data_IF_204685165392
#
_entry.id   IF_204685165392
#
_cell.length_a   1.000
_cell.length_b   1.000
_cell.length_c   1.000
_cell.angle_alpha   90.00
_cell.angle_beta   90.00
_cell.angle_gamma   90.00
#
_symmetry.space_group_name_H-M   'P 1'
#
loop_
_entity.id
_entity.type
_entity.pdbx_description
1 polymer ?
#
# COMPACT_ATOMS: atom_id res chain seq x y z
N UNK A 1 10.60 -8.89 -11.43
CA UNK A 1 10.40 -8.52 -10.51
C UNK A 1 9.45 -7.02 -10.43
N UNK A 2 10.12 -6.04 -10.88
CA UNK A 2 9.34 -5.02 -10.94
C UNK A 2 8.37 -4.89 -12.66
N UNK A 3 8.82 -5.99 -13.37
CA UNK A 3 8.46 -5.87 -14.70
C UNK A 3 6.30 -5.65 -14.44
N UNK A 4 6.26 -5.06 -15.27
CA UNK A 4 4.34 -4.10 -15.00
C UNK A 4 4.23 -4.13 -14.02
N UNK A 5 5.09 -3.58 -12.83
CA UNK A 5 4.55 -3.12 -12.04
C UNK A 5 4.93 -1.28 -11.81
N UNK A 6 4.22 -0.16 -11.76
CA UNK A 6 4.23 1.36 -11.88
C UNK A 6 3.99 1.73 -10.38
N UNK A 7 4.86 2.49 -9.84
CA UNK A 7 4.16 3.75 -8.87
C UNK A 7 3.53 5.11 -10.15
N UNK A 8 2.36 5.03 -9.86
CA UNK A 8 1.46 6.21 -10.64
C UNK A 8 2.03 7.43 -10.05
N UNK A 9 1.45 7.75 -8.96
CA UNK A 9 1.74 9.05 -7.84
C UNK A 9 2.19 8.77 -6.42
N UNK A 10 2.76 9.45 -5.57
CA UNK A 10 2.87 9.26 -4.13
C UNK A 10 2.61 7.36 -3.64
N UNK A 11 1.64 7.21 -3.20
CA UNK A 11 2.01 5.64 -2.65
C UNK A 11 1.19 4.76 -3.83
N UNK A 12 0.33 5.84 -4.85
CA UNK A 12 -0.62 4.76 -5.83
C UNK A 12 0.08 3.99 -6.85
N UNK A 13 0.01 2.58 -6.87
CA UNK A 13 0.73 1.42 -7.12
C UNK A 13 -0.06 0.90 -8.28
N UNK A 14 0.36 0.58 -9.43
CA UNK A 14 -0.57 -0.10 -10.21
C UNK A 14 0.70 -1.72 -10.26
N UNK A 15 -0.58 -2.60 -10.29
CA UNK A 15 0.73 -4.09 -10.90
C UNK A 15 -0.22 -4.64 -11.86
N UNK A 16 0.11 -4.80 -13.05
CA UNK A 16 -0.09 -5.03 -14.10
C UNK A 16 -0.02 -6.91 -14.64
N UNK A 17 -0.07 -7.34 -14.18
CA UNK A 17 0.27 -8.94 -14.30
C UNK A 17 -1.28 -9.73 -14.76
N UNK A 18 -1.46 -11.61 -14.31
CA UNK A 18 -2.57 -11.75 -14.83
C UNK A 18 -4.01 -11.03 -14.51
N UNK A 19 -4.02 -10.22 -13.21
CA UNK A 19 -4.68 -9.63 -12.90
C UNK A 19 -4.31 -7.82 -12.74
N UNK A 20 -5.11 -7.46 -12.83
CA UNK A 20 -4.86 -5.66 -12.69
C UNK A 20 -5.22 -4.95 -11.18
N UNK A 21 -4.24 -5.00 -10.66
CA UNK A 21 -3.84 -4.63 -9.20
C UNK A 21 -3.85 -3.17 -8.65
N UNK A 22 -4.85 -2.06 -7.94
CA UNK A 22 -4.43 -1.15 -7.68
C UNK A 22 -4.07 -1.16 -6.37
N UNK A 23 -3.24 -0.34 -5.36
CA UNK A 23 -2.85 -0.10 -4.30
C UNK A 23 -2.85 1.58 -4.34
N UNK A 24 -4.03 1.97 -3.14
CA UNK A 24 -3.92 3.68 -2.73
C UNK A 24 -4.49 4.21 -4.10
N UNK A 25 -5.36 3.93 -4.99
CA UNK A 25 -5.36 4.80 -5.84
C UNK A 25 -5.44 6.18 -5.94
N UNK A 26 -4.50 7.30 -6.57
CA UNK A 26 -4.22 8.74 -6.51
C UNK A 26 -4.10 9.32 -7.25
N UNK A 27 -3.99 10.77 -7.70
CA UNK A 27 -3.93 10.97 -8.82
C UNK A 27 -3.94 10.84 -10.31
N UNK A 28 -4.91 9.74 -10.51
CA UNK A 28 -5.38 8.65 -11.60
C UNK A 28 -5.33 9.97 -12.92
N UNK A 29 -4.33 9.92 -13.98
CA UNK A 29 -4.78 10.82 -15.10
C UNK A 29 -5.93 10.81 -16.02
N UNK A 30 -6.22 9.09 -15.84
CA UNK A 30 -7.52 8.80 -17.03
C UNK A 30 -7.97 7.74 -16.58
N UNK A 31 -9.80 7.38 -17.28
CA UNK A 31 -10.19 6.74 -16.61
C UNK A 31 -9.68 5.31 -17.25
N UNK A 32 -9.49 4.31 -16.63
CA UNK A 32 -8.77 2.78 -16.88
C UNK A 32 -9.88 1.94 -16.97
N UNK A 33 -10.79 2.32 -15.63
CA UNK A 33 -12.12 0.88 -15.93
C UNK A 33 -11.33 -0.67 -16.31
N UNK A 34 -10.66 -0.73 -15.13
CA UNK A 34 -9.73 -1.99 -15.51
C UNK A 34 -9.25 -2.62 -13.94
N UNK A 35 -9.31 -2.84 -13.24
CA UNK A 35 -9.10 -3.03 -11.81
C UNK A 35 -9.92 -4.19 -11.68
N UNK A 36 -8.98 -5.35 -11.76
CA UNK A 36 -9.51 -6.33 -10.74
C UNK A 36 -9.92 -6.61 -9.30
N UNK A 37 -8.44 -5.76 -8.55
CA UNK A 37 -8.69 -5.75 -7.85
C UNK A 37 -8.21 -4.53 -7.25
N UNK A 38 -8.52 -3.40 -5.66
CA UNK A 38 -8.34 -2.70 -5.10
C UNK A 38 -7.84 -2.79 -3.94
N UNK A 39 -6.56 -2.60 -3.37
CA UNK A 39 -6.36 -2.54 -1.85
C UNK A 39 -6.09 -1.18 -1.43
N UNK A 40 -6.63 -0.65 -0.33
CA UNK A 40 -6.49 0.60 0.14
C UNK A 40 -6.12 0.41 1.45
N UNK A 41 -4.73 0.94 1.92
CA UNK A 41 -4.24 0.85 3.37
C UNK A 41 -4.77 1.07 4.47
N UNK A 42 -5.50 2.31 3.97
CA UNK A 42 -5.98 3.03 5.43
C UNK A 42 -6.91 4.58 4.56
N UNK A 43 -7.72 4.86 5.35
CA UNK A 43 -8.62 6.35 5.03
C UNK A 43 -8.22 7.56 5.03
N UNK A 44 -6.96 7.89 4.72
CA UNK A 44 -6.58 9.62 4.48
C UNK A 44 -6.76 9.72 2.94
N UNK A 45 -6.87 10.75 2.64
CA UNK A 45 -7.62 11.57 1.42
C UNK A 45 -6.32 11.36 -0.05
N UNK A 46 -5.13 10.70 0.68
CA UNK A 46 -3.98 10.44 -0.44
C UNK A 46 -4.03 9.04 -0.39
N UNK A 47 -4.35 8.40 -0.06
CA UNK A 47 -4.63 6.92 -0.31
C UNK A 47 -5.86 6.14 -0.50
N UNK A 48 -7.16 7.04 0.35
CA UNK A 48 -8.59 6.95 -0.79
C UNK A 48 -9.57 7.77 -1.07
N UNK A 49 -9.07 7.93 -2.32
CA UNK A 49 -9.75 8.92 -2.99
C UNK A 49 -10.83 8.52 -4.26
N UNK A 50 -12.15 8.48 -3.77
CA UNK A 50 -13.34 8.72 -4.63
C UNK A 50 -13.34 8.59 -5.55
N UNK A 51 -12.71 9.97 -6.27
CA UNK A 51 -12.62 10.39 -7.60
C UNK A 51 -12.02 9.33 -8.36
N UNK A 52 -10.88 9.02 -7.64
CA UNK A 52 -9.69 7.95 -8.22
C UNK A 52 -10.22 6.49 -8.41
N UNK A 53 -10.69 6.26 -7.70
CA UNK A 53 -11.44 4.76 -7.19
C UNK A 53 -12.38 4.86 -8.52
N UNK A 54 -12.72 5.28 -8.61
CA UNK A 54 -13.96 5.80 -10.09
C UNK A 54 -13.27 5.40 -11.02
N UNK A 55 -12.31 6.37 -11.29
CA UNK A 55 -11.66 6.49 -12.66
C UNK A 55 -10.92 4.62 -13.37
N UNK A 56 -10.46 3.79 -12.23
CA UNK A 56 -9.79 2.51 -12.21
C UNK A 56 -11.16 1.05 -11.89
N UNK A 57 -11.91 1.68 -11.29
CA UNK A 57 -13.18 0.11 -10.72
C UNK A 57 -13.72 -0.49 -11.88
N UNK A 58 -14.20 -1.66 -12.18
CA UNK A 58 -15.05 -2.18 -12.95
C UNK A 58 -16.28 -2.51 -12.05
N UNK A 59 -17.47 -3.04 -12.36
CA UNK A 59 -18.51 -3.18 -11.63
C UNK A 59 -18.18 -4.80 -10.43
N UNK A 60 -17.84 -5.92 -11.16
CA UNK A 60 -17.13 -6.62 -10.24
C UNK A 60 -15.73 -6.88 -9.71
N UNK A 61 -14.75 -5.28 -9.87
CA UNK A 61 -13.67 -4.88 -8.99
C UNK A 61 -13.92 -5.49 -7.06
N UNK A 62 -12.78 -6.12 -7.22
CA UNK A 62 -13.06 -6.78 -5.06
C UNK A 62 -12.07 -5.73 -4.83
N UNK A 63 -12.53 -5.45 -3.89
CA UNK A 63 -12.11 -4.47 -3.21
C UNK A 63 -11.50 -5.11 -1.18
N UNK A 64 -10.65 -4.87 -1.46
CA UNK A 64 -9.45 -4.95 -0.16
C UNK A 64 -8.92 -3.81 1.22
N UNK A 65 -9.87 -4.23 2.37
CA UNK A 65 -9.55 -2.43 2.53
C UNK A 65 -9.99 -2.87 3.88
N UNK A 66 -9.16 -2.12 5.63
CA UNK A 66 -9.55 -2.14 6.39
C UNK A 66 -10.93 -1.68 7.08
N UNK A 67 -11.37 -2.85 7.86
CA UNK A 67 -12.57 -2.56 8.32
C UNK A 67 -13.05 -1.13 8.31
N UNK A 68 -12.80 -0.15 8.81
CA UNK A 68 -13.05 1.18 9.24
C UNK A 68 -13.64 1.69 7.56
N UNK A 69 -13.34 1.22 6.40
CA UNK A 69 -13.48 2.03 4.95
C UNK A 69 -14.76 0.96 4.48
N UNK A 70 -15.49 0.01 5.09
CA UNK A 70 -16.42 -0.84 4.58
C UNK A 70 -17.94 -0.05 4.26
N UNK A 71 -18.40 0.82 5.31
CA UNK A 71 -19.50 1.78 5.20
C UNK A 71 -19.08 2.81 3.99
N UNK A 72 -17.81 3.14 4.18
CA UNK A 72 -17.36 4.80 3.35
C UNK A 72 -18.22 3.62 1.72
N UNK A 73 -17.39 2.81 1.54
CA UNK A 73 -17.51 1.71 0.01
C UNK A 73 -18.50 1.65 -0.34
N UNK A 74 -19.73 0.83 0.90
CA UNK A 74 -21.07 1.01 0.60
C UNK A 74 -22.00 1.89 0.31
N UNK A 75 -21.28 3.26 0.92
CA UNK A 75 -22.24 4.57 1.08
C UNK A 75 -21.46 4.89 -1.06
N UNK A 76 -20.83 4.91 -1.48
CA UNK A 76 -20.37 5.31 -2.10
C UNK A 76 -20.88 3.72 -3.78
N UNK A 77 -21.82 3.12 -2.91
CA UNK A 77 -22.30 2.26 -3.97
C UNK A 77 -21.64 1.19 -4.28
N UNK A 78 -20.35 0.56 -3.75
CA UNK A 78 -20.06 -0.69 -3.81
C UNK A 78 -21.00 -1.80 -3.40
N UNK A 79 -20.73 -2.97 -3.37
CA UNK A 79 -21.75 -4.41 -3.58
C UNK A 79 -20.83 -4.90 -2.43
N UNK A 80 -21.89 -4.93 -1.16
CA UNK A 80 -20.83 -5.47 -0.34
C UNK A 80 -20.27 -7.04 -0.44
N UNK A 81 -21.06 -7.78 -1.54
CA UNK A 81 -20.09 -8.58 -1.71
C UNK A 81 -18.72 -9.01 -2.66
N UNK A 82 -18.47 -7.63 -3.14
CA UNK A 82 -16.99 -6.71 -3.93
C UNK A 82 -16.47 -6.68 -2.57
N UNK A 83 -16.47 -6.49 -0.93
CA UNK A 83 -15.62 -5.99 -0.22
C UNK A 83 -15.37 -6.94 0.69
N UNK A 84 -13.57 -7.08 0.84
CA UNK A 84 -13.29 -8.32 1.79
C UNK A 84 -12.43 -6.53 2.74
N UNK A 85 -13.15 -7.08 4.06
CA UNK A 85 -12.08 -6.26 5.30
C UNK A 85 -11.41 -7.53 6.25
N UNK A 86 -10.08 -6.42 6.35
CA UNK A 86 -8.83 -7.56 7.14
C UNK A 86 -8.92 -6.79 8.15
N UNK A 87 -8.41 -7.68 9.04
CA UNK A 87 -7.79 -6.70 10.34
C UNK A 87 -6.35 -7.55 10.34
N UNK A 88 -5.19 -6.50 11.06
CA UNK A 88 -3.83 -6.42 10.86
C UNK A 88 -3.40 -8.06 11.61
N UNK A 89 -2.80 -8.81 10.51
CA UNK A 89 -2.31 -10.22 10.74
C UNK A 89 -3.20 -10.97 10.30
N UNK A 90 -4.80 -10.86 9.68
CA UNK A 90 -5.26 -11.48 8.41
C UNK A 90 -4.46 -12.25 7.28
N UNK A 91 -4.71 -13.12 6.85
CA UNK A 91 -4.53 -13.82 5.51
C UNK A 91 -5.97 -14.22 4.81
N UNK A 92 -6.00 -14.25 3.50
CA UNK A 92 -6.50 -14.36 2.36
C UNK A 92 -6.61 -14.53 1.28
N UNK A 93 -6.75 -15.55 0.26
CA UNK A 93 -6.74 -15.77 -0.50
C UNK A 93 -7.57 -15.38 -1.91
N UNK A 94 -7.23 -14.78 -3.00
CA UNK A 94 -8.65 -14.85 -3.73
C UNK A 94 -7.81 -15.20 -5.51
N UNK A 95 -8.29 -15.74 -6.18
CA UNK A 95 -7.44 -15.88 -7.45
C UNK A 95 -6.22 -16.65 -7.08
N UNK A 96 -5.72 -17.69 -6.09
CA UNK A 96 -4.38 -17.89 -6.03
C UNK A 96 -3.71 -16.61 -5.41
N UNK A 97 -4.01 -15.60 -5.52
CA UNK A 97 -3.37 -14.51 -5.11
C UNK A 97 -3.10 -14.37 -3.57
N UNK A 98 -2.31 -14.82 -2.61
CA UNK A 98 -2.30 -14.84 -0.95
C UNK A 98 -2.11 -13.38 -0.47
N UNK A 99 -2.69 -13.14 0.13
CA UNK A 99 -2.86 -11.77 0.91
C UNK A 99 -2.44 -11.52 2.06
N UNK A 100 -2.02 -11.04 3.12
CA UNK A 100 -1.39 -10.83 4.47
C UNK A 100 -1.67 -9.47 4.72
N UNK A 101 -2.20 -9.48 5.92
CA UNK A 101 -2.33 -7.95 6.26
C UNK A 101 -1.40 -7.30 7.21
N UNK A 102 -0.74 -6.54 6.97
CA UNK A 102 -0.07 -5.68 8.52
C UNK A 102 0.02 -4.72 9.10
N UNK A 103 -0.09 -4.53 10.21
CA UNK A 103 -0.64 -3.62 11.20
C UNK A 103 0.42 -2.30 10.55
N UNK A 104 -0.26 -1.13 10.06
CA UNK A 104 0.50 0.25 9.81
C UNK A 104 0.38 1.31 10.67
N UNK A 105 1.64 1.88 11.37
CA UNK A 105 1.22 3.01 12.38
C UNK A 105 2.06 3.71 13.16
N UNK A 106 2.20 4.82 13.23
CA UNK A 106 3.06 5.41 13.91
C UNK A 106 3.44 4.83 15.37
N UNK A 107 4.58 5.11 15.66
CA UNK A 107 5.43 4.94 17.29
C UNK A 107 4.86 6.35 18.06
N UNK A 108 5.67 7.71 17.56
CA UNK A 108 5.63 8.76 18.56
C UNK A 108 5.47 9.46 17.73
N UNK A 109 4.21 9.73 16.64
CA UNK A 109 3.58 10.65 15.74
C UNK A 109 2.34 10.09 15.37
N UNK A 110 1.12 11.57 15.74
CA UNK A 110 0.04 11.14 16.17
C UNK A 110 -0.95 10.78 14.67
N UNK A 111 -0.54 10.73 13.72
CA UNK A 111 -0.83 10.84 12.19
C UNK A 111 -1.79 9.37 11.84
N UNK A 112 -1.36 8.40 12.68
CA UNK A 112 -1.34 6.71 12.16
C UNK A 112 -1.57 6.36 13.40
N UNK A 113 -2.67 6.28 14.50
CA UNK A 113 -2.72 5.74 15.87
C UNK A 113 -3.10 4.14 15.16
N UNK A 114 -2.40 3.63 16.29
CA UNK A 114 -2.49 1.93 16.57
C UNK A 114 -3.72 1.29 16.44
N UNK A 115 -4.56 2.27 16.75
CA UNK A 115 -6.11 1.54 17.40
C UNK A 115 -7.47 2.13 16.19
N UNK A 116 -6.54 2.53 15.26
CA UNK A 116 -7.03 2.40 13.89
C UNK A 116 -6.94 1.33 12.97
N UNK A 117 -6.19 0.48 13.46
CA UNK A 117 -6.42 -0.93 12.38
C UNK A 117 -5.79 -0.76 11.25
N UNK A 118 -5.44 0.32 10.51
CA UNK A 118 -4.94 0.19 9.38
C UNK A 118 -3.94 -0.38 8.86
N UNK A 119 -3.88 -0.73 7.47
CA UNK A 119 -2.98 -1.64 7.01
C UNK A 119 -1.66 -1.58 5.93
N UNK A 120 -0.72 -2.26 6.01
CA UNK A 120 0.24 -2.66 5.08
C UNK A 120 -0.16 -3.99 3.94
N UNK A 121 0.29 -4.28 3.24
CA UNK A 121 -0.28 -5.61 2.62
C UNK A 121 1.25 -6.07 1.76
N UNK A 122 0.55 -7.39 2.20
CA UNK A 122 1.98 -8.47 1.78
C UNK A 122 1.06 -9.10 0.51
N UNK A 123 1.70 -8.32 -1.02
CA UNK A 123 0.48 -9.56 -1.81
C UNK A 123 1.58 -10.48 -2.85
N UNK A 124 1.31 -11.85 -2.44
CA UNK A 124 2.02 -12.57 -3.33
C UNK A 124 0.98 -12.76 -4.81
N UNK A 125 1.94 -12.93 -5.83
CA UNK A 125 1.74 -12.86 -7.14
C UNK A 125 2.74 -14.04 -7.45
N UNK A 126 2.48 -14.90 -8.98
CA UNK A 126 3.74 -15.81 -9.40
C UNK A 126 5.00 -15.91 -8.16
N UNK A 127 4.58 -16.21 -7.12
CA UNK A 127 5.46 -16.72 -6.21
C UNK A 127 6.86 -15.54 -5.58
N UNK A 128 6.15 -14.08 -6.48
CA UNK A 128 6.85 -13.18 -5.74
C UNK A 128 6.11 -11.84 -4.80
N UNK A 129 6.70 -11.65 -3.20
CA UNK A 129 5.43 -11.70 -2.12
C UNK A 129 6.37 -9.84 -2.26
N UNK A 130 5.11 -9.30 -2.39
CA UNK A 130 5.24 -7.60 -2.36
C UNK A 130 4.69 -7.14 -1.22
N UNK A 131 5.41 -6.57 -0.18
CA UNK A 131 5.30 -5.74 0.62
C UNK A 131 4.55 -4.33 0.14
N UNK A 132 3.83 -3.39 0.45
CA UNK A 132 3.38 -2.19 0.36
C UNK A 132 3.16 -1.38 1.97
N UNK A 133 3.76 -0.76 2.25
CA UNK A 133 3.71 -0.79 3.74
C UNK A 133 2.76 -0.17 4.43
N UNK A 134 2.11 1.06 3.65
CA UNK A 134 1.18 1.90 4.05
C UNK A 134 1.86 2.94 4.42
N UNK A 135 1.23 3.70 5.51
CA UNK A 135 2.18 4.58 6.24
C UNK A 135 1.85 4.38 8.03
N UNK A 136 3.42 4.58 7.79
CA UNK A 136 3.96 3.74 8.97
C UNK A 136 5.14 3.91 9.70
N UNK A 137 5.36 3.84 10.64
CA UNK A 137 7.05 4.11 11.23
C UNK A 137 7.49 2.45 11.35
N UNK A 138 9.05 2.25 11.56
CA UNK A 138 9.58 1.00 12.14
C UNK A 138 8.38 0.12 13.34
N UNK A 139 7.59 -0.71 12.88
CA UNK A 139 7.16 -1.48 13.97
C UNK A 139 7.56 -2.76 14.56
N UNK A 140 7.14 -3.64 15.61
CA UNK A 140 7.13 -5.03 15.76
C UNK A 140 6.70 -5.71 14.64
N UNK A 141 5.52 -5.63 14.14
CA UNK A 141 5.29 -6.34 13.10
C UNK A 141 6.41 -6.21 11.84
N UNK A 142 6.21 -4.91 11.09
CA UNK A 142 6.82 -4.92 9.79
C UNK A 142 8.20 -5.68 9.65
N UNK A 143 9.12 -5.21 11.15
CA UNK A 143 10.48 -6.18 11.33
C UNK A 143 10.34 -7.61 10.44
N UNK A 144 9.18 -8.15 10.81
CA UNK A 144 9.21 -9.46 10.84
C UNK A 144 8.40 -9.74 9.42
N UNK A 145 8.36 -8.94 8.12
CA UNK A 145 7.97 -9.18 7.20
C UNK A 145 9.08 -9.89 6.45
N UNK A 146 8.49 -11.00 5.62
CA UNK A 146 8.94 -11.63 4.82
C UNK A 146 8.78 -11.44 2.79
N UNK A 147 9.95 -10.68 2.39
CA UNK A 147 8.89 -10.01 1.23
C UNK A 147 10.51 -10.19 0.03
N UNK A 148 9.91 -10.18 -1.42
CA UNK A 148 11.40 -10.18 -2.38
C UNK A 148 10.95 -8.66 -3.00
N UNK A 149 9.96 -8.14 -2.72
CA UNK A 149 9.93 -6.56 -2.99
C UNK A 149 9.47 -5.50 -2.03
N UNK A 150 10.14 -4.07 -1.26
CA UNK A 150 9.11 -3.61 -0.82
C UNK A 150 9.09 -2.55 -0.78
N UNK A 151 7.59 -1.95 -1.13
CA UNK A 151 7.37 -0.53 -1.21
C UNK A 151 7.00 0.28 0.14
N UNK A 152 8.19 1.24 0.53
CA UNK A 152 8.33 1.96 1.68
C UNK A 152 8.18 3.74 2.12
N UNK A 153 7.10 4.31 2.67
CA UNK A 153 7.32 5.52 2.66
C UNK A 153 8.62 6.16 3.14
N UNK A 154 9.20 7.42 2.19
CA UNK A 154 10.29 8.11 2.80
C UNK A 154 9.92 9.30 3.04
N UNK A 155 8.81 9.65 3.21
CA UNK A 155 8.57 11.33 3.50
C UNK A 155 8.54 11.57 4.86
N UNK A 156 8.57 11.20 5.55
CA UNK A 156 9.33 12.20 6.87
C UNK A 156 7.92 12.11 7.85
N UNK A 157 7.16 13.04 7.56
CA UNK A 157 6.55 13.97 8.65
C UNK A 157 5.73 13.11 9.00
N UNK A 158 4.73 12.03 8.08
CA UNK A 158 3.29 11.07 8.33
C UNK A 158 4.20 9.96 9.01
N UNK A 159 5.24 9.99 8.45
CA UNK A 159 5.38 8.15 8.08
C UNK A 159 7.30 7.82 8.56
N UNK A 160 7.68 7.10 8.24
CA UNK A 160 9.38 6.96 8.22
C UNK A 160 10.15 7.80 6.89
N UNK A 161 10.81 8.35 7.45
CA UNK A 161 11.67 9.15 7.09
C UNK A 161 13.16 7.97 6.31
N UNK A 162 13.65 8.70 5.14
CA UNK A 162 14.34 8.22 4.63
C UNK A 162 15.29 7.09 4.97
N UNK A 163 15.93 7.36 6.41
CA UNK A 163 16.64 6.59 6.93
C UNK A 163 16.08 5.82 7.72
N UNK A 164 14.70 5.52 8.16
CA UNK A 164 14.20 5.34 9.01
C UNK A 164 13.75 3.88 7.70
N UNK A 165 13.63 4.17 6.84
CA UNK A 165 13.15 3.00 5.26
C UNK A 165 14.53 2.33 5.19
N UNK A 166 15.63 3.16 5.37
CA UNK A 166 16.91 2.30 4.76
C UNK A 166 16.90 1.22 6.10
N UNK A 167 16.78 1.25 7.11
CA UNK A 167 17.25 0.72 8.49
C UNK A 167 16.16 -0.71 8.22
N UNK A 168 14.79 0.13 8.00
CA UNK A 168 14.04 -1.51 7.73
C UNK A 168 14.00 -2.07 6.96
N UNK A 169 14.83 -1.93 5.76
CA UNK A 169 15.06 -2.43 4.65
C UNK A 169 16.33 -3.15 5.07
N UNK A 170 17.38 -3.29 5.70
CA UNK A 170 18.30 -4.05 6.08
C UNK A 170 17.76 -4.89 7.39
N UNK A 171 16.54 -4.92 7.98
CA UNK A 171 16.14 -5.46 8.72
C UNK A 171 15.40 -6.54 8.02
N UNK A 172 14.58 -6.16 7.14
CA UNK A 172 13.68 -7.41 6.28
C UNK A 172 14.27 -8.08 5.24
N UNK A 173 15.32 -7.47 4.56
CA UNK A 173 16.23 -7.82 3.58
C UNK A 173 15.37 -8.05 2.29
N UNK A 174 14.74 -7.28 1.78
CA UNK A 174 14.16 -7.41 0.82
C UNK A 174 15.10 -7.50 -1.02
N UNK A 175 15.09 -8.18 -1.80
CA UNK A 175 15.76 -7.96 -2.90
C UNK A 175 15.65 -6.59 -3.67
N UNK A 176 14.30 -6.33 -3.48
CA UNK A 176 14.07 -4.84 -4.52
C UNK A 176 13.49 -3.87 -3.11
N UNK A 177 13.58 -2.58 -3.03
CA UNK A 177 13.00 -1.73 -2.05
C UNK A 177 12.74 -0.49 -3.12
N UNK A 178 11.85 -0.67 -2.72
CA UNK A 178 11.05 1.28 -4.01
C UNK A 178 10.78 2.00 -2.67
N UNK A 179 11.40 3.32 -2.90
CA UNK A 179 10.79 4.12 -1.89
C UNK A 179 9.53 4.87 -2.95
N UNK A 180 8.40 5.07 -1.88
CA UNK A 180 7.01 5.58 -2.06
C UNK A 180 6.51 7.13 -1.12
N UNK A 181 5.88 7.58 -1.04
CA UNK A 181 4.96 9.09 -0.35
C UNK A 181 6.24 9.80 -0.22
N UNK A 182 6.46 10.22 -1.29
CA UNK A 182 7.37 11.64 -1.17
C UNK A 182 7.16 12.44 -2.63
N UNK A 183 7.65 13.45 -2.19
CA UNK A 183 7.78 14.77 -3.51
C UNK A 183 6.79 15.12 -4.10
N UNK A 184 5.50 14.74 -2.79
CA UNK A 184 4.41 15.55 -3.30
C UNK A 184 3.35 16.09 -2.32
N UNK A 185 3.10 15.22 -1.77
CA UNK A 185 2.33 15.72 -0.68
C UNK A 185 3.34 15.89 0.24
N UNK A 186 4.25 15.10 0.45
CA UNK A 186 5.18 15.42 1.52
C UNK A 186 6.58 15.19 1.07
N UNK A 187 7.90 15.35 1.85
CA UNK A 187 8.87 15.24 1.72
C UNK A 187 9.48 15.91 0.21
N UNK A 188 10.57 15.68 -0.14
CA UNK A 188 11.55 15.91 -1.21
C UNK A 188 11.85 14.81 -2.60
N UNK A 189 11.43 15.15 -4.27
CA UNK A 189 12.55 14.02 -4.78
C UNK A 189 13.79 13.88 -4.18
N UNK A 190 14.46 14.18 -3.41
CA UNK A 190 15.75 13.88 -3.27
C UNK A 190 15.80 12.58 -1.89
N UNK A 191 14.90 12.73 -1.41
CA UNK A 191 14.56 11.34 -0.53
C UNK A 191 14.87 10.56 -0.71
N UNK A 192 14.43 9.90 -2.07
CA UNK A 192 14.64 8.55 -3.03
C UNK A 192 15.93 8.76 -2.94
N UNK A 193 16.41 9.14 -3.42
CA UNK A 193 18.36 9.33 -3.93
C UNK A 193 19.28 9.01 -2.63
N UNK A 194 18.75 9.82 -1.50
CA UNK A 194 19.55 9.83 0.30
C UNK A 194 19.18 7.76 0.25
N UNK A 195 17.74 7.80 0.17
CA UNK A 195 17.52 6.66 0.94
C UNK A 195 17.94 5.97 -0.40
N UNK A 196 18.19 5.74 -1.56
CA UNK A 196 18.79 4.42 -2.18
C UNK A 196 20.51 4.23 -1.95
N UNK A 197 20.82 5.48 -1.27
CA UNK A 197 22.72 5.39 -1.15
C UNK A 197 22.51 5.01 0.24
N UNK A 198 22.10 4.61 0.89
CA UNK A 198 21.80 3.76 2.36
C UNK A 198 21.71 2.53 2.56
N UNK A 199 21.25 1.85 1.20
CA UNK A 199 21.05 0.50 1.34
C UNK A 199 22.12 -0.35 1.14
N UNK A 200 22.54 -0.32 2.31
CA UNK A 200 24.15 -1.52 2.10
C UNK A 200 24.60 -1.37 3.46
#
# INVERSE_FOLDING_TARGET
MLENIEVLYHSSIRINKEKIIYVDPYHIEKNYNDADMIFITHDHYDHYSEEDIDKVRKSNTIFIVPENLLNKLIKKGINDENIITLDPGDTETIDEIKIEAIHAYNIDKPFHPKENNWLGYIIEIDSIRYYIAGDTDITEENKKVKCDVAFLPVGGTYTMNFREAAQLVNIIGPKVAVPIHYGSVVGTKQYATDFIKLLY
#
